data_IF_136920815186
#
_entry.id   IF_136920815186
#
_cell.length_a   1.000
_cell.length_b   1.000
_cell.length_c   1.000
_cell.angle_alpha   90.00
_cell.angle_beta   90.00
_cell.angle_gamma   90.00
#
_symmetry.space_group_name_H-M   'P 1'
#
loop_
_entity.id
_entity.type
_entity.pdbx_description
1 polymer ?
#
# COMPACT_ATOMS: atom_id res chain seq x y z
N UNK A 1 14.87 20.62 9.58
CA UNK A 1 15.79 20.45 10.43
C UNK A 1 16.92 21.55 10.09
N UNK A 2 17.75 21.99 11.05
CA UNK A 2 18.19 23.32 11.28
C UNK A 2 19.86 22.59 11.09
N UNK A 3 20.64 22.93 9.83
CA UNK A 3 22.13 21.83 9.68
C UNK A 3 22.62 23.22 10.18
N UNK A 4 23.99 22.93 10.79
CA UNK A 4 25.14 23.50 11.35
C UNK A 4 25.78 24.42 10.54
N UNK A 5 25.47 25.83 11.02
CA UNK A 5 26.58 27.20 10.06
C UNK A 5 27.14 26.50 9.37
N UNK A 6 28.25 26.32 10.03
CA UNK A 6 29.68 25.62 10.08
C UNK A 6 29.98 24.66 8.93
N UNK A 7 28.99 23.85 8.89
CA UNK A 7 28.55 22.86 7.61
C UNK A 7 28.83 23.78 6.18
N UNK A 8 28.05 24.82 6.39
CA UNK A 8 27.57 25.43 5.03
C UNK A 8 29.08 26.01 4.68
N UNK A 9 29.80 26.90 5.57
CA UNK A 9 30.98 27.30 5.63
C UNK A 9 31.81 26.80 4.88
N UNK A 10 32.39 25.31 5.72
CA UNK A 10 33.32 24.54 5.37
C UNK A 10 32.56 24.20 3.28
N UNK A 11 31.30 23.86 3.51
CA UNK A 11 31.09 23.38 1.59
C UNK A 11 30.73 24.69 0.49
N UNK A 12 30.74 25.61 0.93
CA UNK A 12 31.29 27.05 0.53
C UNK A 12 32.68 27.24 0.35
N UNK A 13 33.70 26.26 0.69
CA UNK A 13 35.32 26.55 -0.11
C UNK A 13 35.73 25.83 -1.06
N UNK A 14 34.62 25.37 -1.30
CA UNK A 14 34.60 24.52 -2.85
C UNK A 14 34.75 23.11 -3.25
N UNK A 15 34.73 22.44 -4.13
CA UNK A 15 35.04 21.39 -4.33
C UNK A 15 35.62 20.23 -3.80
N UNK A 16 36.63 20.78 -2.48
CA UNK A 16 37.39 20.08 -2.46
C UNK A 16 36.63 19.54 -0.81
N UNK A 17 35.86 20.10 -0.30
CA UNK A 17 35.67 20.32 0.87
C UNK A 17 33.97 19.36 0.70
N UNK A 18 33.40 19.16 -0.60
CA UNK A 18 32.35 17.89 -1.28
C UNK A 18 33.43 17.09 -0.73
N UNK A 19 34.05 16.48 -1.75
CA UNK A 19 35.18 15.54 -1.87
C UNK A 19 35.09 15.02 -0.58
N UNK A 20 35.41 15.84 0.59
CA UNK A 20 35.68 15.19 1.88
C UNK A 20 34.38 14.57 2.39
N UNK A 21 33.25 15.83 2.21
CA UNK A 21 32.42 14.96 3.22
C UNK A 21 31.28 13.91 2.44
N UNK A 22 31.51 13.63 1.53
CA UNK A 22 30.83 12.96 0.38
C UNK A 22 31.59 11.37 0.09
N UNK A 23 32.27 11.46 1.35
CA UNK A 23 33.38 9.86 1.55
C UNK A 23 34.23 10.02 -0.27
N UNK A 24 34.69 10.98 -0.66
CA UNK A 24 35.82 10.69 -1.98
C UNK A 24 34.83 10.63 -3.28
N UNK A 25 33.53 11.46 -3.39
CA UNK A 25 33.29 11.65 -4.69
C UNK A 25 33.58 12.80 -5.58
N UNK A 26 34.13 12.63 -6.18
CA UNK A 26 35.13 13.80 -7.24
C UNK A 26 34.51 14.82 -8.35
N UNK A 27 33.99 16.06 -8.46
CA UNK A 27 33.75 16.76 -9.26
C UNK A 27 34.55 17.19 -10.42
N UNK A 28 33.89 16.58 -11.63
CA UNK A 28 34.81 17.53 -12.78
C UNK A 28 34.62 18.93 -13.24
N UNK A 29 35.39 19.69 -13.43
CA UNK A 29 35.18 20.95 -13.51
C UNK A 29 34.95 22.28 -12.43
N UNK A 30 33.86 23.16 -12.81
CA UNK A 30 33.82 24.46 -11.75
C UNK A 30 32.72 23.88 -11.14
N UNK A 31 32.28 23.97 -9.82
CA UNK A 31 30.79 24.09 -8.79
C UNK A 31 30.50 24.65 -8.32
N UNK A 32 29.74 25.45 -8.36
CA UNK A 32 29.44 26.28 -6.90
C UNK A 32 28.22 26.14 -6.09
N UNK A 33 28.67 25.74 -4.64
CA UNK A 33 27.35 25.81 -3.60
C UNK A 33 26.90 26.78 -3.14
N UNK A 34 25.52 26.70 -3.26
CA UNK A 34 24.30 27.40 -3.08
C UNK A 34 23.20 26.97 -2.17
N UNK A 35 23.16 27.23 -1.44
CA UNK A 35 21.30 27.01 -0.49
C UNK A 35 20.20 27.81 -0.61
N UNK A 36 19.65 27.11 -1.67
CA UNK A 36 17.99 27.53 -1.87
C UNK A 36 17.23 26.93 -1.00
N UNK A 37 16.37 28.03 -1.09
CA UNK A 37 15.13 27.88 -0.18
C UNK A 37 13.88 27.95 -1.41
N UNK A 38 13.41 26.82 -1.83
CA UNK A 38 12.29 26.16 -2.52
C UNK A 38 10.91 26.59 -1.47
N UNK A 39 9.88 27.53 -1.95
CA UNK A 39 9.01 27.57 -1.17
C UNK A 39 7.80 26.70 -2.26
N UNK A 40 7.37 25.33 -1.61
CA UNK A 40 6.22 24.62 -1.92
C UNK A 40 5.06 25.01 -2.24
N UNK A 41 3.72 24.97 -3.06
CA UNK A 41 2.67 25.45 -2.73
C UNK A 41 2.06 24.12 -2.15
N UNK A 42 1.03 24.15 -1.88
CA UNK A 42 0.43 23.00 -1.01
C UNK A 42 0.02 22.00 -2.31
N UNK A 43 -0.03 20.98 -2.36
CA UNK A 43 0.46 19.94 -3.52
C UNK A 43 -0.95 18.87 -2.36
N UNK A 44 -2.04 18.56 -3.32
CA UNK A 44 -2.80 17.39 -3.64
C UNK A 44 -2.60 16.28 -4.01
N UNK A 45 -2.56 15.41 -3.56
CA UNK A 45 -2.65 14.28 -4.40
C UNK A 45 -3.60 13.43 -5.15
N UNK A 46 -3.44 13.23 -6.22
CA UNK A 46 -4.69 12.63 -7.00
C UNK A 46 -5.29 11.46 -6.49
N UNK A 47 -4.92 10.52 -6.48
CA UNK A 47 -4.80 9.28 -5.37
C UNK A 47 -4.08 9.08 -4.22
N UNK A 48 -4.55 8.02 -3.19
CA UNK A 48 -4.11 7.23 -2.43
C UNK A 48 -4.71 6.18 -1.83
N UNK A 49 -4.17 4.85 -1.97
CA UNK A 49 -4.59 3.79 -1.12
C UNK A 49 -3.82 3.39 -0.34
N UNK A 50 -4.17 3.40 0.97
CA UNK A 50 -3.92 2.97 2.13
C UNK A 50 -4.24 1.02 2.29
N UNK A 51 -3.23 0.69 2.89
CA UNK A 51 -3.81 -0.50 3.36
C UNK A 51 -4.51 -0.43 4.62
N UNK A 52 -5.64 -1.28 4.91
CA UNK A 52 -6.41 -1.12 5.90
C UNK A 52 -6.35 -2.33 6.94
N UNK A 53 -5.93 -3.54 6.73
CA UNK A 53 -6.10 -4.73 7.82
C UNK A 53 -4.41 -5.40 7.32
N UNK A 54 -3.11 -4.74 7.13
CA UNK A 54 -2.30 -5.31 6.25
C UNK A 54 -1.17 -4.30 6.14
N UNK A 55 0.10 -4.70 6.44
CA UNK A 55 1.40 -4.11 6.41
C UNK A 55 1.95 -3.80 4.78
N UNK A 56 0.97 -3.58 4.12
CA UNK A 56 1.11 -3.42 2.71
C UNK A 56 1.96 -1.94 1.96
N UNK A 57 2.18 -1.39 0.97
CA UNK A 57 2.82 -0.25 1.06
C UNK A 57 1.56 0.76 0.63
N UNK A 58 2.06 1.85 0.84
CA UNK A 58 0.61 3.01 0.46
C UNK A 58 0.76 3.07 -0.99
N UNK A 59 0.03 3.34 -1.54
CA UNK A 59 -0.04 3.59 -3.03
C UNK A 59 -0.03 5.20 -3.44
N UNK A 60 0.49 5.89 -3.69
CA UNK A 60 0.28 7.36 -4.37
C UNK A 60 0.02 7.68 -6.09
N UNK A 61 -0.89 8.05 -6.24
CA UNK A 61 -1.04 7.60 -7.44
C UNK A 61 -1.49 9.28 -8.57
N UNK A 62 -0.31 9.09 -9.85
CA UNK A 62 -0.38 10.45 -10.59
C UNK A 62 -0.92 10.39 -11.46
N UNK A 63 -2.02 11.14 -12.00
CA UNK A 63 -3.05 10.82 -13.45
C UNK A 63 -2.40 12.24 -14.30
N UNK A 64 -1.89 11.99 -15.42
CA UNK A 64 -1.12 12.44 -16.43
C UNK A 64 -2.23 12.35 -17.90
N UNK A 65 -2.43 13.56 -18.13
CA UNK A 65 -3.41 13.83 -19.45
C UNK A 65 -2.22 13.76 -20.51
N UNK A 66 -1.52 15.07 -20.49
CA UNK A 66 -0.20 15.52 -21.30
C UNK A 66 0.88 14.92 -21.33
N UNK A 67 1.65 15.03 -21.65
CA UNK A 67 3.18 15.21 -21.65
C UNK A 67 3.71 16.65 -20.81
N UNK A 68 4.43 16.00 -19.60
CA UNK A 68 4.80 17.05 -18.84
C UNK A 68 5.88 17.00 -18.31
N UNK A 69 7.16 17.07 -18.13
CA UNK A 69 8.18 17.19 -18.48
C UNK A 69 8.68 16.77 -16.57
N UNK A 70 8.05 17.98 -15.81
CA UNK A 70 8.36 17.49 -14.52
C UNK A 70 7.28 16.25 -13.45
N UNK A 71 6.31 15.78 -14.49
CA UNK A 71 5.44 14.47 -13.97
C UNK A 71 6.08 13.52 -13.15
N UNK A 72 7.20 13.04 -13.21
CA UNK A 72 7.87 12.25 -12.19
C UNK A 72 8.55 12.85 -11.77
N UNK A 73 9.30 14.61 -11.49
CA UNK A 73 9.70 14.86 -9.97
C UNK A 73 8.25 15.09 -9.32
N UNK A 74 7.24 15.48 -9.88
CA UNK A 74 5.96 15.25 -9.04
C UNK A 74 5.50 14.77 -8.38
N UNK A 75 5.66 13.34 -8.79
CA UNK A 75 5.52 12.05 -8.10
C UNK A 75 6.07 11.86 -6.90
N UNK A 76 7.59 11.94 -7.29
CA UNK A 76 8.48 11.63 -6.19
C UNK A 76 8.32 13.41 -5.16
N UNK A 77 7.95 14.03 -5.51
CA UNK A 77 7.49 14.87 -4.44
C UNK A 77 6.59 14.80 -3.56
N UNK A 78 5.48 14.12 -4.40
CA UNK A 78 3.89 14.17 -3.52
C UNK A 78 4.64 12.98 -3.08
N UNK A 79 5.42 11.85 -3.41
CA UNK A 79 6.11 10.28 -2.36
C UNK A 79 6.93 11.12 -1.21
N UNK A 80 7.70 11.55 -1.72
CA UNK A 80 8.48 12.70 -0.61
C UNK A 80 8.02 13.26 0.68
N UNK A 81 6.95 14.31 -0.25
CA UNK A 81 5.78 14.90 1.63
C UNK A 81 4.99 13.92 1.92
N UNK A 82 4.32 12.55 1.46
CA UNK A 82 3.53 11.94 2.08
C UNK A 82 4.42 10.77 3.12
N UNK A 83 5.75 10.55 2.39
CA UNK A 83 6.96 9.85 3.42
C UNK A 83 7.13 10.54 4.70
N UNK A 84 7.58 12.01 4.76
CA UNK A 84 7.64 12.77 5.13
C UNK A 84 6.56 12.79 6.66
N UNK A 85 5.45 13.05 6.49
CA UNK A 85 4.69 12.77 7.01
C UNK A 85 4.05 11.75 7.66
N UNK A 86 4.31 10.54 6.97
CA UNK A 86 4.20 9.05 7.59
C UNK A 86 5.63 8.00 7.36
N UNK A 87 6.49 8.66 8.36
CA UNK A 87 7.74 7.84 8.25
C UNK A 87 7.93 6.43 8.26
N UNK A 88 8.75 5.48 7.39
CA UNK A 88 8.36 4.11 7.79
C UNK A 88 7.28 3.48 7.39
N UNK A 89 6.55 4.26 6.93
CA UNK A 89 5.41 3.57 5.90
C UNK A 89 6.58 2.99 4.40
N UNK A 90 6.08 1.80 4.31
CA UNK A 90 6.69 1.31 2.90
C UNK A 90 5.51 2.22 1.74
N UNK A 91 6.22 2.70 0.75
CA UNK A 91 5.45 3.69 -0.07
C UNK A 91 5.46 3.20 -1.76
N UNK A 92 4.99 2.88 -2.28
CA UNK A 92 4.74 2.70 -3.98
C UNK A 92 4.36 4.20 -4.81
N UNK A 93 4.92 4.65 -5.83
CA UNK A 93 4.18 5.71 -6.61
C UNK A 93 3.77 4.80 -7.92
N UNK A 94 2.47 5.70 -8.74
CA UNK A 94 1.69 4.91 -9.71
C UNK A 94 1.66 6.00 -10.73
N UNK A 95 2.51 6.13 -12.00
CA UNK A 95 1.91 7.36 -12.79
C UNK A 95 0.97 6.66 -13.74
N UNK A 96 -0.16 6.92 -14.46
CA UNK A 96 -1.13 6.68 -14.92
C UNK A 96 -1.01 7.74 -16.06
N UNK A 97 -0.39 7.29 -17.29
CA UNK A 97 -0.79 7.96 -18.39
C UNK A 97 -2.23 7.69 -19.01
N UNK A 98 -2.71 8.80 -19.51
CA UNK A 98 -4.30 8.94 -20.14
C UNK A 98 -3.57 8.92 -21.75
N UNK A 99 -5.00 7.80 -22.19
CA UNK A 99 -4.68 7.51 -23.67
C UNK A 99 -4.41 7.99 -24.11
N UNK A 100 -4.02 9.05 -24.58
CA UNK A 100 -3.15 10.26 -25.71
C UNK A 100 -1.72 10.30 -25.76
N UNK A 101 -1.00 9.59 -24.21
CA UNK A 101 0.46 8.96 -24.46
C UNK A 101 0.38 8.04 -24.93
N UNK A 102 -0.45 6.75 -24.71
CA UNK A 102 -0.27 5.49 -25.92
C UNK A 102 -0.06 5.52 -27.02
N UNK A 103 -0.49 6.87 -27.91
CA UNK A 103 -0.52 6.89 -29.61
C UNK A 103 0.30 7.94 -29.61
N UNK A 104 1.75 7.59 -29.47
CA UNK A 104 2.64 9.06 -29.62
C UNK A 104 2.92 9.15 -31.22
N UNK A 105 2.76 8.71 -31.93
CA UNK A 105 2.64 8.88 -33.35
C UNK A 105 1.56 9.14 -34.24
N UNK A 106 0.44 9.33 -33.37
CA UNK A 106 -0.75 10.18 -33.87
C UNK A 106 -1.08 11.32 -33.28
N UNK A 107 -1.24 11.78 -34.62
CA UNK A 107 -2.08 13.71 -34.99
C UNK A 107 -2.76 13.50 -33.92
N UNK A 108 -3.08 14.70 -33.44
CA UNK A 108 -4.62 15.73 -32.67
C UNK A 108 -5.65 15.14 -33.49
N UNK A 109 -5.40 15.43 -34.84
CA UNK A 109 -6.40 15.40 -35.81
C UNK A 109 -6.77 13.93 -36.21
N UNK A 110 -6.06 12.85 -36.18
CA UNK A 110 -5.62 11.65 -35.60
C UNK A 110 -6.61 10.84 -34.99
N UNK A 111 -6.33 11.08 -33.86
CA UNK A 111 -6.66 10.68 -32.44
C UNK A 111 -8.74 11.38 -32.15
N UNK A 112 -8.55 12.92 -32.68
CA UNK A 112 -10.18 13.46 -32.63
C UNK A 112 -10.33 12.85 -33.59
N UNK A 113 -10.28 11.75 -34.83
CA UNK A 113 -11.09 10.99 -35.89
C UNK A 113 -10.90 9.78 -35.27
N UNK A 114 -10.58 9.14 -34.23
CA UNK A 114 -10.34 7.89 -33.49
C UNK A 114 -11.44 8.44 -32.53
N UNK A 115 -11.32 9.39 -31.67
CA UNK A 115 -12.10 9.34 -30.17
C UNK A 115 -12.89 10.62 -31.00
N UNK A 116 -13.93 11.08 -31.59
CA UNK A 116 -14.54 11.87 -31.65
C UNK A 116 -15.44 12.74 -30.54
N UNK A 117 -15.76 11.81 -30.16
CA UNK A 117 -16.50 12.34 -28.62
C UNK A 117 -15.40 11.29 -27.47
N UNK A 118 -14.97 12.45 -26.50
CA UNK A 118 -14.31 11.42 -25.08
C UNK A 118 -15.86 11.19 -24.27
N UNK A 119 -15.72 10.11 -24.85
CA UNK A 119 -16.69 9.59 -23.94
C UNK A 119 -16.97 9.65 -22.60
N UNK A 120 -17.08 10.37 -21.65
CA UNK A 120 -16.89 10.09 -19.73
C UNK A 120 -16.46 8.84 -19.71
N UNK A 121 -15.47 8.20 -18.87
CA UNK A 121 -15.17 7.51 -18.43
C UNK A 121 -15.73 6.03 -18.07
N UNK A 122 -16.94 6.74 -17.13
CA UNK A 122 -18.18 6.04 -16.45
C UNK A 122 -18.63 5.43 -17.73
N UNK A 123 -18.79 5.96 -18.75
CA UNK A 123 -19.67 5.83 -19.95
C UNK A 123 -19.17 4.39 -21.17
N UNK A 124 -18.01 4.20 -20.71
CA UNK A 124 -16.91 2.89 -21.48
C UNK A 124 -17.13 2.09 -21.22
N UNK A 125 -16.96 1.04 -22.71
CA UNK A 125 -17.42 -0.48 -22.07
C UNK A 125 -16.49 -0.71 -20.80
N UNK A 126 -14.99 -0.43 -21.57
CA UNK A 126 -13.80 -1.27 -20.47
C UNK A 126 -14.24 -0.70 -19.04
N UNK A 127 -14.52 0.58 -18.29
CA UNK A 127 -14.49 0.92 -17.12
C UNK A 127 -16.20 0.26 -16.75
N UNK A 128 -16.76 0.36 -17.12
CA UNK A 128 -17.81 -0.77 -16.83
C UNK A 128 -17.64 -2.02 -16.47
N UNK A 129 -16.99 -2.65 -17.29
CA UNK A 129 -16.47 -3.82 -17.00
C UNK A 129 -15.57 -4.02 -15.91
N UNK A 130 -14.41 -2.85 -16.30
CA UNK A 130 -13.66 -3.59 -14.60
C UNK A 130 -14.29 -2.97 -13.15
N UNK A 131 -15.29 -2.16 -13.21
CA UNK A 131 -15.68 -1.60 -12.32
C UNK A 131 -17.43 -2.81 -11.77
N UNK A 132 -17.50 -3.39 -12.55
CA UNK A 132 -18.75 -4.60 -12.63
C UNK A 132 -18.02 -5.86 -12.15
N UNK A 133 -16.38 -6.17 -12.53
CA UNK A 133 -15.52 -7.20 -11.66
C UNK A 133 -15.52 -6.61 -10.43
N UNK A 134 -14.68 -5.31 -9.96
CA UNK A 134 -14.16 -5.10 -9.30
C UNK A 134 -15.49 -5.04 -7.90
N UNK A 135 -16.33 -4.43 -8.18
CA UNK A 135 -17.66 -4.53 -7.37
C UNK A 135 -18.33 -6.27 -7.18
N UNK A 136 -17.94 -7.21 -8.35
CA UNK A 136 -18.50 -8.68 -8.16
C UNK A 136 -17.08 -9.28 -7.00
N UNK A 137 -15.88 -8.94 -7.44
CA UNK A 137 -15.16 -9.45 -6.61
C UNK A 137 -15.42 -8.83 -4.80
N UNK A 138 -15.18 -7.70 -4.77
CA UNK A 138 -15.35 -6.81 -3.58
C UNK A 138 -16.82 -7.37 -2.77
N UNK A 139 -17.89 -7.86 -3.23
CA UNK A 139 -18.62 -8.59 -2.82
C UNK A 139 -18.53 -10.04 -2.51
N UNK A 140 -17.92 -11.10 -3.40
CA UNK A 140 -17.69 -12.12 -2.77
C UNK A 140 -16.94 -12.46 -1.94
N UNK A 141 -15.46 -11.50 -1.67
CA UNK A 141 -14.99 -11.21 -1.01
C UNK A 141 -15.94 -11.12 0.53
N UNK A 142 -16.36 -10.14 0.53
CA UNK A 142 -17.20 -9.56 1.80
C UNK A 142 -18.16 -10.68 2.31
N UNK A 143 -19.13 -11.68 1.23
CA UNK A 143 -20.07 -12.78 1.82
C UNK A 143 -19.30 -13.89 2.15
N UNK A 144 -17.34 -14.09 1.76
CA UNK A 144 -16.92 -15.07 2.21
C UNK A 144 -16.59 -14.68 3.56
N UNK A 145 -15.81 -13.86 3.70
CA UNK A 145 -15.27 -13.07 5.09
C UNK A 145 -16.38 -12.86 6.02
N UNK A 146 -18.05 -12.07 5.77
CA UNK A 146 -18.95 -12.60 6.46
C UNK A 146 -19.36 -14.26 7.44
N UNK A 147 -19.10 -15.06 6.15
CA UNK A 147 -19.41 -16.04 6.60
C UNK A 147 -18.44 -17.02 7.12
N UNK A 148 -17.50 -17.07 6.96
CA UNK A 148 -15.92 -17.47 7.96
C UNK A 148 -16.22 -16.37 9.47
N UNK A 149 -16.42 -15.31 9.63
CA UNK A 149 -16.81 -14.87 10.83
C UNK A 149 -18.22 -15.55 10.98
N UNK A 150 -19.20 -15.45 10.68
CA UNK A 150 -20.43 -16.38 11.29
C UNK A 150 -20.29 -17.64 11.83
N UNK A 151 -19.52 -18.15 11.37
CA UNK A 151 -18.77 -19.87 11.62
C UNK A 151 -18.23 -20.15 12.93
N UNK A 152 -17.36 -18.69 12.65
CA UNK A 152 -16.53 -18.76 13.86
C UNK A 152 -16.83 -18.49 15.04
N UNK A 153 -18.02 -17.34 14.95
CA UNK A 153 -19.09 -17.07 16.03
C UNK A 153 -19.91 -18.32 16.91
N UNK A 154 -20.36 -19.20 16.13
CA UNK A 154 -20.85 -19.99 15.87
C UNK A 154 -20.10 -21.02 16.73
N UNK A 155 -18.63 -21.30 16.71
CA UNK A 155 -18.02 -22.39 17.02
C UNK A 155 -17.87 -22.02 18.14
N UNK A 156 -17.45 -20.64 18.99
CA UNK A 156 -16.97 -19.64 20.01
C UNK A 156 -18.51 -20.37 21.10
N UNK A 157 -19.61 -20.02 20.73
CA UNK A 157 -20.60 -20.21 21.07
C UNK A 157 -20.91 -21.53 21.74
N UNK A 158 -20.47 -22.58 20.45
CA UNK A 158 -20.95 -24.10 21.08
C UNK A 158 -19.67 -24.67 22.00
N UNK A 159 -18.51 -24.22 22.07
CA UNK A 159 -17.55 -25.08 22.17
C UNK A 159 -17.33 -24.35 23.68
N UNK A 160 -17.92 -22.78 23.97
CA UNK A 160 -18.33 -22.11 25.20
C UNK A 160 -19.07 -23.46 25.60
N UNK A 161 -20.14 -23.69 25.63
CA UNK A 161 -21.14 -24.80 26.00
C UNK A 161 -21.19 -25.90 26.19
N UNK A 162 -19.89 -26.61 25.76
CA UNK A 162 -19.68 -28.17 25.91
C UNK A 162 -18.04 -28.21 26.77
N UNK A 163 -17.40 -27.20 26.94
CA UNK A 163 -15.68 -26.82 27.46
C UNK A 163 -15.68 -26.15 28.25
N UNK A 164 -16.48 -25.39 28.58
CA UNK A 164 -16.67 -23.63 29.52
C UNK A 164 -16.12 -22.74 28.99
N UNK A 165 -15.50 -21.86 29.74
CA UNK A 165 -14.66 -20.80 29.04
C UNK A 165 -13.45 -21.04 28.59
N UNK A 166 -13.88 -20.31 27.28
CA UNK A 166 -12.50 -20.54 25.75
C UNK A 166 -11.69 -19.62 26.24
N UNK A 167 -10.03 -20.57 26.30
CA UNK A 167 -8.72 -19.44 26.77
C UNK A 167 -8.72 -18.51 25.35
N UNK A 168 -7.81 -17.70 25.29
CA UNK A 168 -7.34 -16.31 24.70
C UNK A 168 -7.07 -17.01 23.16
N UNK A 169 -5.77 -18.41 23.13
CA UNK A 169 -5.77 -19.54 21.65
C UNK A 169 -6.84 -19.56 21.25
N UNK A 170 -7.89 -19.98 21.45
CA UNK A 170 -8.69 -20.56 20.88
C UNK A 170 -9.55 -19.98 20.21
N UNK A 171 -9.94 -18.64 21.12
CA UNK A 171 -10.36 -17.12 20.61
C UNK A 171 -10.12 -16.76 18.80
N UNK A 172 -8.57 -16.47 19.26
CA UNK A 172 -7.55 -15.93 18.38
C UNK A 172 -7.36 -16.96 16.97
N UNK A 173 -7.84 -18.45 17.38
CA UNK A 173 -7.42 -19.52 16.04
C UNK A 173 -8.57 -19.50 15.71
N UNK A 174 -9.93 -19.68 15.98
CA UNK A 174 -11.23 -19.53 15.47
C UNK A 174 -11.45 -17.95 14.41
N UNK A 175 -10.80 -17.18 14.87
CA UNK A 175 -11.02 -16.06 14.41
C UNK A 175 -10.11 -15.65 13.10
N UNK A 176 -8.60 -16.28 13.51
CA UNK A 176 -8.14 -16.56 12.02
C UNK A 176 -8.10 -17.83 11.13
N UNK A 177 -8.93 -18.32 11.72
CA UNK A 177 -9.09 -19.43 10.75
C UNK A 177 -10.11 -19.53 9.46
N UNK A 178 -9.38 -20.40 8.01
CA UNK A 178 -9.86 -20.44 7.39
C UNK A 178 -11.36 -20.82 7.22
N UNK A 179 -12.57 -20.68 6.07
CA UNK A 179 -13.47 -21.12 6.43
C UNK A 179 -13.46 -23.14 6.06
N UNK A 180 -12.98 -23.57 5.33
CA UNK A 180 -13.06 -24.75 5.19
C UNK A 180 -12.15 -25.55 6.91
N UNK A 181 -11.39 -24.86 7.44
CA UNK A 181 -10.89 -25.21 9.14
C UNK A 181 -12.28 -25.33 9.75
N UNK A 182 -12.77 -23.90 9.70
CA UNK A 182 -14.18 -24.08 10.58
C UNK A 182 -14.99 -25.20 10.23
N UNK A 183 -15.66 -25.18 9.29
CA UNK A 183 -16.16 -26.25 9.22
C UNK A 183 -15.81 -27.53 9.15
N UNK A 184 -14.65 -28.33 8.69
CA UNK A 184 -13.97 -29.44 9.49
C UNK A 184 -14.26 -29.38 11.50
N UNK A 185 -13.85 -28.03 11.50
CA UNK A 185 -14.39 -27.68 13.13
C UNK A 185 -15.44 -27.83 13.72
N UNK A 186 -16.51 -28.06 12.66
CA UNK A 186 -18.33 -28.00 12.99
C UNK A 186 -18.51 -29.21 12.61
N UNK A 187 -18.19 -29.97 11.71
CA UNK A 187 -17.98 -31.59 11.35
C UNK A 187 -17.72 -32.32 12.79
N UNK A 188 -16.42 -32.27 13.27
CA UNK A 188 -15.62 -32.70 14.26
C UNK A 188 -16.50 -32.63 15.83
N UNK A 189 -17.15 -30.87 15.91
CA UNK A 189 -17.48 -30.90 17.52
C UNK A 189 -18.04 -31.49 18.23
N UNK A 190 -19.05 -32.61 18.04
CA UNK A 190 -19.66 -33.53 19.25
C UNK A 190 -18.85 -34.75 19.41
N UNK A 191 -17.88 -34.85 18.36
CA UNK A 191 -17.02 -36.05 18.69
C UNK A 191 -15.57 -36.24 19.45
N UNK A 192 -15.74 -33.96 19.36
CA UNK A 192 -14.35 -33.97 20.15
C UNK A 192 -14.33 -34.22 21.25
N UNK A 193 -13.05 -34.66 22.09
CA UNK A 193 -13.33 -34.63 23.70
C UNK A 193 -12.06 -33.76 24.61
N UNK A 194 -12.06 -32.65 23.60
CA UNK A 194 -10.84 -31.38 24.44
C UNK A 194 -10.71 -30.35 23.26
N UNK A 195 -10.80 -29.07 23.59
CA UNK A 195 -10.46 -27.97 22.55
C UNK A 195 -9.27 -28.52 21.46
N UNK A 196 -8.22 -29.04 22.33
CA UNK A 196 -7.08 -29.93 21.58
C UNK A 196 -6.66 -31.00 20.82
N UNK A 197 -8.25 -31.40 20.97
CA UNK A 197 -8.49 -32.57 19.35
C UNK A 197 -9.06 -31.92 18.84
N UNK A 198 -10.05 -31.41 19.15
CA UNK A 198 -10.62 -29.95 17.74
C UNK A 198 -9.39 -29.40 16.71
N UNK A 199 -8.99 -28.02 17.87
CA UNK A 199 -8.54 -27.20 16.65
C UNK A 199 -7.04 -27.50 17.18
N UNK A 200 -6.75 -28.53 17.64
CA UNK A 200 -5.61 -28.83 17.46
C UNK A 200 -4.18 -28.53 18.67
N UNK A 201 -3.33 -28.23 18.40
CA UNK A 201 -2.30 -28.38 19.86
C UNK A 201 -2.55 -27.11 20.78
N UNK A 202 -2.43 -26.32 21.61
CA UNK A 202 -1.72 -25.20 22.25
C UNK A 202 -0.45 -24.55 21.31
N UNK A 203 -1.16 -23.51 20.34
CA UNK A 203 0.98 -22.58 20.76
C UNK A 203 2.07 -22.76 21.33
N UNK A 204 2.91 -23.09 21.06
CA UNK A 204 4.06 -22.84 21.79
C UNK A 204 4.21 -21.50 22.42
N UNK A 205 3.83 -20.83 23.78
CA UNK A 205 4.84 -19.92 24.02
C UNK A 205 6.26 -20.17 23.66
N UNK A 206 6.20 -18.67 22.59
CA UNK A 206 7.88 -18.53 22.65
C UNK A 206 8.68 -18.21 23.79
N UNK A 207 9.30 -19.12 24.54
CA UNK A 207 10.39 -18.55 25.13
C UNK A 207 11.13 -17.62 24.61
N UNK A 208 12.07 -16.96 25.61
CA UNK A 208 13.14 -15.65 24.68
C UNK A 208 14.10 -16.69 24.63
N UNK A 209 14.45 -17.23 23.33
CA UNK A 209 16.22 -17.04 23.13
C UNK A 209 17.07 -16.28 23.53
N UNK A 210 17.73 -16.79 24.58
CA UNK A 210 18.40 -15.60 25.18
C UNK A 210 19.84 -16.40 24.53
N UNK A 211 20.28 -15.62 24.04
CA UNK A 211 21.84 -15.80 23.66
C UNK A 211 22.37 -14.81 22.27
#
# INVERSE_FOLDING_TARGET
MKTDPSIYEFLATGVEAFRVLSDGVTLSGSYRFVSLTIKGIERRLDGIYEPEDHDGPVYVVEFQAQPAPGVWYNLLTKLGLYGEAHPGRPLRGMLIFLLMERFPLLTDEELRTMFPVLVPLEQTRAYQDIFAKGKADGKAEGEAKGEAKGKADGLKRQLKRRFGVLPRWAILRLDAAAIDQLDGWLEGIFEAQSLEDLLGPRPRRGGPKVR
#
